data_IF_078823568601
#
_entry.id   IF_078823568601
#
_cell.length_a   1.000
_cell.length_b   1.000
_cell.length_c   1.000
_cell.angle_alpha   90.00
_cell.angle_beta   90.00
_cell.angle_gamma   90.00
#
_symmetry.space_group_name_H-M   'P 1'
#
loop_
_entity.id
_entity.type
_entity.pdbx_description
1 polymer ?
#
# COMPACT_ATOMS: atom_id res chain seq x y z
N UNK A 1 10.52 -17.55 -4.97
CA UNK A 1 11.52 -16.32 -4.81
C UNK A 1 10.64 -16.07 -3.32
N UNK A 2 11.73 -15.34 -2.45
CA UNK A 2 10.99 -14.80 -1.21
C UNK A 2 10.06 -13.45 -1.82
N UNK A 3 10.11 -12.72 -2.80
CA UNK A 3 9.39 -11.57 -3.64
C UNK A 3 8.08 -10.97 -2.87
N UNK A 4 7.76 -12.15 -2.07
CA UNK A 4 5.70 -12.04 -1.07
C UNK A 4 6.31 -12.43 0.06
N UNK A 5 7.47 -12.47 0.61
CA UNK A 5 7.50 -12.92 2.27
C UNK A 5 7.48 -11.57 2.67
N UNK A 6 6.76 -11.51 3.87
CA UNK A 6 6.62 -10.49 4.40
C UNK A 6 5.49 -8.84 3.52
N UNK A 7 5.44 -9.66 3.04
CA UNK A 7 4.26 -8.68 2.32
C UNK A 7 2.95 -8.00 3.36
N UNK A 8 2.24 -8.90 4.53
CA UNK A 8 1.91 -8.15 5.56
C UNK A 8 2.90 -8.74 6.73
N UNK A 9 2.94 -7.77 8.02
CA UNK A 9 3.85 -8.37 8.81
C UNK A 9 3.25 -7.61 10.43
N UNK A 10 3.52 -8.07 11.36
CA UNK A 10 3.39 -7.54 12.69
C UNK A 10 4.10 -7.18 13.48
N UNK A 11 4.44 -5.87 13.77
CA UNK A 11 5.45 -5.11 14.77
C UNK A 11 5.29 -5.39 16.11
N UNK A 12 6.40 -6.31 16.62
CA UNK A 12 6.09 -5.92 18.33
C UNK A 12 6.96 -5.15 18.92
N UNK A 13 7.06 -5.25 20.21
CA UNK A 13 7.96 -4.22 21.41
C UNK A 13 8.57 -5.31 21.80
N UNK A 14 9.54 -6.27 21.43
CA UNK A 14 10.16 -6.74 21.91
C UNK A 14 12.08 -6.44 22.38
N UNK A 15 12.56 -7.14 23.56
CA UNK A 15 13.74 -7.28 22.95
C UNK A 15 14.09 -8.60 22.39
N UNK A 16 14.75 -8.08 21.52
CA UNK A 16 15.57 -9.34 20.44
C UNK A 16 16.23 -10.22 21.21
N UNK A 17 16.79 -10.14 22.13
CA UNK A 17 17.65 -11.63 22.92
C UNK A 17 16.37 -12.42 23.70
N UNK A 18 15.17 -11.88 24.17
CA UNK A 18 14.14 -12.46 24.37
C UNK A 18 13.08 -12.88 23.85
N UNK A 19 12.72 -13.23 22.52
CA UNK A 19 11.64 -13.43 21.79
C UNK A 19 11.31 -14.80 22.12
N UNK A 20 9.87 -15.16 22.89
CA UNK A 20 9.62 -16.91 22.76
C UNK A 20 8.35 -16.97 22.49
N UNK A 21 8.00 -17.61 22.30
CA UNK A 21 6.46 -17.97 21.47
C UNK A 21 5.30 -18.12 23.05
N UNK A 22 5.82 -18.20 23.44
CA UNK A 22 4.47 -17.48 24.80
C UNK A 22 5.06 -16.05 25.08
N UNK A 23 5.90 -15.53 25.02
CA UNK A 23 5.43 -13.81 24.69
C UNK A 23 4.58 -13.49 23.71
N UNK A 24 4.68 -13.66 22.41
CA UNK A 24 3.88 -13.94 21.29
C UNK A 24 2.51 -14.06 21.53
N UNK A 25 2.26 -15.06 21.88
CA UNK A 25 1.17 -15.84 22.25
C UNK A 25 0.34 -14.48 23.41
N UNK A 26 0.85 -14.19 24.34
CA UNK A 26 0.61 -13.83 25.44
C UNK A 26 0.70 -11.63 24.95
N UNK A 27 1.01 -11.78 24.18
CA UNK A 27 0.79 -10.34 23.08
C UNK A 27 -0.59 -9.86 22.49
N UNK A 28 -0.30 -11.07 21.89
CA UNK A 28 -1.61 -11.44 21.16
C UNK A 28 -3.03 -11.42 21.75
N UNK A 29 -2.78 -12.30 22.81
CA UNK A 29 -3.92 -12.81 23.84
C UNK A 29 -4.52 -11.49 24.84
N UNK A 30 -3.52 -10.77 25.44
CA UNK A 30 -3.84 -9.72 26.21
C UNK A 30 -3.99 -7.68 24.94
N UNK A 31 -3.54 -8.24 23.97
CA UNK A 31 -3.01 -7.27 23.34
C UNK A 31 -2.27 -5.79 23.25
N UNK A 32 -1.32 -6.48 23.82
CA UNK A 32 -0.14 -5.87 24.40
C UNK A 32 1.16 -5.99 23.37
N UNK A 33 2.22 -5.10 23.55
CA UNK A 33 3.56 -4.89 22.94
C UNK A 33 3.01 -4.69 20.80
N UNK A 34 2.35 -5.40 20.43
CA UNK A 34 1.30 -4.58 19.11
C UNK A 34 1.46 -3.51 18.67
N UNK A 35 2.74 -2.94 17.79
CA UNK A 35 2.58 -1.50 17.69
C UNK A 35 1.96 -1.15 16.67
N UNK A 36 2.34 -1.65 15.42
CA UNK A 36 1.35 -1.48 14.53
C UNK A 36 1.40 -3.47 13.64
N UNK A 37 0.62 -2.64 12.20
CA UNK A 37 0.84 -4.11 11.47
C UNK A 37 1.32 -3.37 10.02
N UNK A 38 2.10 -3.86 9.54
CA UNK A 38 2.08 -3.69 7.91
C UNK A 38 1.46 -4.46 6.94
N UNK A 39 0.74 -3.78 6.20
CA UNK A 39 -0.38 -4.62 5.17
C UNK A 39 0.14 -4.10 3.75
N UNK A 40 -0.85 -4.66 3.08
CA UNK A 40 -0.94 -3.77 1.53
C UNK A 40 -1.94 -2.81 1.20
N UNK A 41 -2.14 -2.59 0.22
CA UNK A 41 -3.56 -1.16 0.02
C UNK A 41 -4.31 -2.82 -0.20
N UNK A 42 -5.85 -2.66 0.56
CA UNK A 42 -6.63 -3.94 0.50
C UNK A 42 -7.45 -3.06 -0.46
N UNK A 43 -7.33 -1.73 -1.52
CA UNK A 43 -8.01 -1.94 -2.57
C UNK A 43 -7.43 -2.36 -3.78
N UNK A 44 -6.02 -2.84 -4.01
CA UNK A 44 -5.73 -3.64 -4.93
C UNK A 44 -6.05 -4.83 -4.98
N UNK A 45 -7.30 -5.34 -4.49
CA UNK A 45 -7.80 -6.64 -4.02
C UNK A 45 -8.98 -6.83 -5.23
N UNK A 46 -8.92 -7.91 -6.29
CA UNK A 46 -9.89 -7.90 -7.44
C UNK A 46 -11.16 -7.87 -6.87
N UNK A 47 -11.57 -7.70 -6.06
CA UNK A 47 -12.92 -7.82 -5.53
C UNK A 47 -13.29 -6.52 -3.92
N UNK A 48 -12.42 -5.68 -4.09
CA UNK A 48 -12.33 -4.79 -3.00
C UNK A 48 -13.21 -4.04 -3.20
N UNK A 49 -14.00 -3.19 -3.84
CA UNK A 49 -15.11 -2.40 -4.45
C UNK A 49 -15.55 -3.53 -4.93
N UNK A 50 -17.32 -3.15 -5.28
CA UNK A 50 -18.43 -3.99 -6.14
C UNK A 50 -18.36 -3.17 -7.23
N UNK A 51 -18.71 -3.87 -8.24
CA UNK A 51 -18.77 -3.42 -9.58
C UNK A 51 -19.50 -4.22 -10.69
N UNK A 52 -19.14 -3.88 -12.22
CA UNK A 52 -19.16 -4.38 -12.89
C UNK A 52 -18.26 -3.94 -14.30
N UNK A 53 -17.01 -4.98 -14.15
CA UNK A 53 -15.89 -5.14 -15.29
C UNK A 53 -16.02 -4.51 -16.37
N UNK A 54 -17.30 -4.90 -17.42
CA UNK A 54 -17.83 -5.02 -18.60
C UNK A 54 -18.11 -3.75 -18.84
N UNK A 55 -18.94 -3.10 -18.07
CA UNK A 55 -19.37 -1.55 -17.83
C UNK A 55 -18.53 -0.59 -17.72
N UNK A 56 -17.15 -1.02 -17.25
CA UNK A 56 -15.94 -0.41 -16.19
C UNK A 56 -16.62 0.66 -15.41
N UNK A 57 -17.38 0.37 -14.38
CA UNK A 57 -18.18 0.98 -13.37
C UNK A 57 -17.60 -0.16 -12.18
N UNK A 58 -17.18 1.16 -11.05
CA UNK A 58 -17.11 0.70 -9.55
C UNK A 58 -18.17 0.73 -8.90
N UNK A 59 -18.77 0.32 -7.75
CA UNK A 59 -19.89 0.42 -7.22
C UNK A 59 -19.38 0.21 -6.13
N UNK A 60 -19.23 1.38 -5.20
CA UNK A 60 -18.30 1.71 -4.36
C UNK A 60 -20.38 1.20 -2.77
N UNK A 61 -19.93 1.24 -1.72
CA UNK A 61 -21.35 1.23 -0.91
C UNK A 61 -22.47 2.06 -1.44
N UNK A 62 -22.24 3.33 -1.20
CA UNK A 62 -23.24 4.41 -1.68
C UNK A 62 -23.96 3.96 -2.66
N UNK A 63 -22.85 3.75 -3.77
CA UNK A 63 -22.89 3.66 -5.70
C UNK A 63 -23.83 2.30 -6.14
N UNK A 64 -23.71 1.25 -5.19
CA UNK A 64 -24.72 0.12 -4.91
C UNK A 64 -25.57 0.32 -4.05
N UNK A 65 -25.83 1.40 -3.11
CA UNK A 65 -27.02 1.01 -2.32
C UNK A 65 -28.00 2.32 -3.52
N UNK A 66 -27.84 3.06 -3.96
CA UNK A 66 -27.90 4.29 -4.99
C UNK A 66 -28.72 3.62 -6.33
N UNK A 67 -28.45 2.64 -6.64
CA UNK A 67 -28.45 1.38 -8.11
C UNK A 67 -29.31 0.30 -7.58
N UNK A 68 -29.61 0.52 -6.37
CA UNK A 68 -30.25 -1.37 -5.86
C UNK A 68 -29.57 -2.60 -6.10
N UNK A 69 -28.13 -2.67 -6.35
CA UNK A 69 -27.29 -3.43 -6.41
C UNK A 69 -27.30 -3.90 -8.21
N UNK A 70 -27.81 -2.67 -9.06
CA UNK A 70 -28.10 -2.96 -10.41
C UNK A 70 -26.80 -1.85 -11.09
N UNK A 71 -26.43 -2.20 -12.50
CA UNK A 71 -25.15 -1.59 -12.88
C UNK A 71 -26.27 -0.61 -14.02
N UNK A 72 -26.28 0.64 -13.85
CA UNK A 72 -26.90 1.79 -14.62
C UNK A 72 -26.43 1.91 -15.48
N UNK A 73 -25.59 1.26 -16.74
CA UNK A 73 -24.97 0.89 -18.05
C UNK A 73 -26.30 0.22 -18.40
N UNK A 74 -26.23 -1.47 -18.25
CA UNK A 74 -27.01 -2.64 -18.50
C UNK A 74 -28.11 -2.99 -18.08
N UNK A 75 -28.16 -2.70 -16.43
CA UNK A 75 -29.25 -3.18 -15.99
C UNK A 75 -29.12 -4.76 -15.77
N UNK A 76 -27.68 -5.38 -15.98
CA UNK A 76 -27.38 -6.24 -14.66
C UNK A 76 -26.70 -6.22 -13.50
N UNK A 77 -26.77 -7.12 -12.37
CA UNK A 77 -26.25 -7.41 -11.19
C UNK A 77 -25.05 -6.56 -11.22
N UNK A 78 -24.74 -5.69 -10.27
CA UNK A 78 -23.16 -6.00 -10.10
C UNK A 78 -22.55 -7.22 -9.24
N UNK A 79 -21.26 -7.31 -9.61
CA UNK A 79 -20.41 -8.36 -8.56
C UNK A 79 -20.23 -7.54 -6.89
N UNK A 80 -20.56 -8.79 -6.00
CA UNK A 80 -20.27 -7.97 -4.62
C UNK A 80 -18.68 -7.76 -4.24
N UNK A 81 -18.49 -7.02 -3.64
CA UNK A 81 -17.19 -6.76 -3.04
C UNK A 81 -17.10 -6.45 -1.69
N UNK A 82 -15.76 -6.97 -1.02
CA UNK A 82 -15.61 -6.85 0.37
C UNK A 82 -15.79 -5.76 1.21
N UNK A 83 -15.62 -4.67 0.10
CA UNK A 83 -16.45 -3.25 1.02
C UNK A 83 -17.58 -3.11 1.09
N UNK A 84 -18.43 -3.79 0.09
CA UNK A 84 -20.20 -3.85 0.68
C UNK A 84 -20.43 -5.18 1.42
N UNK A 85 -19.38 -5.92 2.13
CA UNK A 85 -19.60 -6.90 2.93
C UNK A 85 -19.21 -6.32 4.39
N UNK A 86 -18.73 -5.30 4.41
CA UNK A 86 -18.30 -4.60 5.71
C UNK A 86 -18.82 -3.73 5.75
N UNK A 87 -19.64 -2.78 4.65
CA UNK A 87 -20.76 -1.57 4.81
C UNK A 87 -21.79 -2.11 6.00
N UNK A 88 -22.36 -3.58 5.06
CA UNK A 88 -23.48 -4.13 5.37
C UNK A 88 -23.62 -4.53 6.84
N UNK A 89 -21.89 -4.88 7.52
CA UNK A 89 -21.78 -5.75 8.38
C UNK A 89 -21.52 -4.37 9.85
N UNK A 90 -21.20 -3.59 9.17
CA UNK A 90 -20.89 -2.49 10.26
C UNK A 90 -22.07 -1.86 10.86
N UNK A 91 -21.74 -1.95 12.19
CA UNK A 91 -22.28 -1.74 13.49
C UNK A 91 -21.37 -0.01 14.02
N UNK A 92 -20.39 0.09 13.63
CA UNK A 92 -19.52 1.45 14.23
C UNK A 92 -18.84 2.03 13.04
N UNK A 93 -18.96 3.29 13.37
CA UNK A 93 -18.35 4.32 12.25
C UNK A 93 -16.62 4.00 11.99
N UNK A 94 -16.06 4.57 11.56
CA UNK A 94 -14.29 5.13 10.91
C UNK A 94 -13.60 5.98 12.35
N UNK A 95 -14.96 6.68 12.85
CA UNK A 95 -14.97 7.98 13.32
C UNK A 95 -14.71 7.47 14.83
N UNK A 96 -15.88 6.57 15.19
CA UNK A 96 -15.78 6.05 16.38
C UNK A 96 -14.54 4.92 16.79
N UNK A 97 -13.70 4.32 16.31
CA UNK A 97 -12.38 3.31 16.17
C UNK A 97 -11.29 4.12 16.14
N UNK A 98 -11.33 5.40 15.76
CA UNK A 98 -10.17 5.88 15.86
C UNK A 98 -8.99 6.32 17.13
N UNK A 99 -8.30 5.93 17.41
CA UNK A 99 -7.28 5.82 18.51
C UNK A 99 -8.01 4.15 19.36
N UNK A 100 -8.48 3.25 19.05
CA UNK A 100 -8.61 2.05 19.70
C UNK A 100 -7.91 1.12 19.54
N UNK A 101 -8.14 1.36 18.05
CA UNK A 101 -7.50 -0.08 17.43
C UNK A 101 -5.73 0.34 17.20
N UNK A 102 -5.31 -0.93 17.41
CA UNK A 102 -3.74 -0.70 16.95
C UNK A 102 -4.10 -0.42 15.33
N UNK A 103 -2.61 0.48 15.05
CA UNK A 103 -2.94 1.31 13.73
C UNK A 103 -2.63 -0.04 13.26
N UNK A 104 -2.56 0.75 11.78
CA UNK A 104 -1.85 -0.44 10.76
C UNK A 104 -0.71 0.77 9.56
N UNK A 105 -0.07 0.13 8.91
CA UNK A 105 0.87 0.77 7.59
C UNK A 105 0.74 0.30 6.24
N UNK A 106 0.42 0.72 5.51
CA UNK A 106 -0.02 0.62 4.04
C UNK A 106 1.59 0.35 3.60
N UNK A 107 2.42 -0.67 3.01
CA UNK A 107 3.44 -0.08 2.23
C UNK A 107 3.12 -0.53 0.63
N UNK A 108 4.82 -0.01 -0.52
CA UNK A 108 4.03 -0.13 -1.41
C UNK A 108 5.77 -1.12 -1.56
N UNK A 109 5.52 -2.44 -2.36
CA UNK A 109 7.07 -2.89 -2.33
C UNK A 109 8.59 -2.35 -2.70
N UNK A 110 9.33 -1.92 -2.66
CA UNK A 110 10.54 -1.29 -2.94
C UNK A 110 10.65 -1.02 -4.47
N UNK A 111 10.64 -2.80 -5.37
CA UNK A 111 10.56 -2.84 -6.07
C UNK A 111 10.10 -1.64 -7.26
N UNK A 112 8.48 -1.80 -6.62
CA UNK A 112 7.35 -1.52 -7.36
C UNK A 112 7.37 0.61 -7.08
N UNK A 113 7.86 0.84 -6.06
CA UNK A 113 8.37 2.24 -6.00
C UNK A 113 9.79 2.53 -6.80
N UNK A 114 10.79 1.69 -7.23
CA UNK A 114 11.55 2.12 -8.04
C UNK A 114 11.26 2.06 -9.46
N UNK A 115 10.29 0.92 -10.06
CA UNK A 115 9.64 0.80 -11.43
C UNK A 115 9.00 1.50 -11.86
N UNK A 116 8.26 2.33 -10.71
CA UNK A 116 7.43 3.64 -10.87
C UNK A 116 8.01 5.11 -11.24
N UNK A 117 9.11 5.36 -9.97
CA UNK A 117 10.05 6.45 -10.84
C UNK A 117 10.85 6.03 -11.97
N UNK A 118 11.37 4.89 -12.20
CA UNK A 118 11.81 5.03 -12.96
C UNK A 118 10.65 4.67 -14.91
N UNK A 119 9.84 4.65 -14.49
CA UNK A 119 8.95 4.73 -15.76
C UNK A 119 9.61 3.01 -16.16
N UNK A 120 9.59 2.07 -15.77
CA UNK A 120 10.16 0.37 -16.21
C UNK A 120 9.07 -0.28 -15.31
N UNK A 121 9.53 -2.18 -16.45
CA UNK A 121 8.66 -3.06 -15.23
C UNK A 121 9.61 -3.30 -13.93
N UNK A 122 8.72 -3.78 -13.32
CA UNK A 122 9.39 -4.44 -11.49
C UNK A 122 10.45 -5.26 -11.34
N UNK A 123 10.03 -6.14 -12.58
CA UNK A 123 11.16 -7.19 -12.68
C UNK A 123 12.69 -7.12 -13.61
N UNK A 124 12.58 -5.95 -14.04
CA UNK A 124 13.52 -5.53 -15.08
C UNK A 124 15.00 -5.48 -14.28
N UNK A 125 15.80 -5.71 -14.93
CA UNK A 125 17.20 -5.80 -14.47
C UNK A 125 17.95 -4.38 -13.72
N UNK A 126 17.18 -3.21 -14.30
CA UNK A 126 17.20 -1.71 -14.23
C UNK A 126 17.11 -1.69 -12.54
N UNK A 127 15.78 -2.20 -12.17
CA UNK A 127 15.19 -1.93 -10.77
C UNK A 127 16.06 -3.08 -9.99
N UNK A 128 16.46 -4.10 -10.68
CA UNK A 128 16.77 -5.73 -9.38
C UNK A 128 18.38 -4.54 -9.11
N UNK A 129 18.64 -3.89 -9.53
CA UNK A 129 20.18 -3.35 -9.84
C UNK A 129 20.18 -2.03 -8.60
N UNK A 130 19.24 -1.45 -8.47
CA UNK A 130 18.79 -0.08 -7.56
C UNK A 130 18.59 -0.97 -6.35
N UNK A 131 17.28 -2.20 -6.47
CA UNK A 131 16.80 -2.94 -5.36
C UNK A 131 17.89 -3.49 -4.64
N UNK A 132 18.87 -4.00 -4.78
CA UNK A 132 20.22 -4.95 -4.20
C UNK A 132 21.09 -3.67 -4.08
N UNK A 133 21.51 -2.09 -4.56
CA UNK A 133 22.20 -1.21 -3.90
C UNK A 133 20.99 -0.53 -2.60
N UNK A 134 20.24 -0.52 -3.06
CA UNK A 134 19.33 -0.16 -1.32
C UNK A 134 19.44 -1.42 -0.20
N UNK A 135 19.70 -2.60 -0.72
CA UNK A 135 19.94 -3.96 0.01
C UNK A 135 20.90 -3.93 0.81
N UNK A 136 22.11 -3.49 0.21
CA UNK A 136 23.43 -2.84 0.53
C UNK A 136 23.77 -2.11 1.90
N UNK A 137 23.12 -0.51 1.61
CA UNK A 137 23.05 0.22 2.32
C UNK A 137 22.12 -0.02 3.48
N UNK A 138 20.78 -0.51 3.15
CA UNK A 138 19.96 -0.02 4.24
C UNK A 138 19.41 -1.02 5.21
N UNK A 139 20.19 -2.66 4.72
CA UNK A 139 19.70 -3.86 5.44
C UNK A 139 19.05 -4.42 5.35
N UNK A 140 17.56 -4.58 5.00
CA UNK A 140 16.63 -5.03 4.69
C UNK A 140 15.47 -3.80 4.43
N UNK A 141 14.83 -4.54 3.67
CA UNK A 141 13.66 -3.91 2.70
C UNK A 141 12.87 -2.94 3.79
N UNK A 142 12.10 -3.16 4.98
CA UNK A 142 11.71 -2.77 5.77
C UNK A 142 12.17 -1.39 6.31
N UNK A 143 13.38 -1.72 7.39
CA UNK A 143 14.45 0.15 7.13
C UNK A 143 14.25 0.42 6.29
N UNK A 144 14.52 0.30 4.79
CA UNK A 144 14.48 1.02 3.52
C UNK A 144 12.94 1.94 3.56
N UNK A 145 11.78 1.27 4.01
CA UNK A 145 10.59 1.86 3.81
C UNK A 145 10.12 2.23 4.92
N UNK A 146 10.37 2.52 5.81
CA UNK A 146 9.84 2.80 7.02
C UNK A 146 10.42 3.65 8.51
N UNK A 147 12.18 3.00 8.33
CA UNK A 147 13.20 3.42 9.11
C UNK A 147 14.25 4.41 8.88
N UNK A 148 14.69 4.22 7.71
CA UNK A 148 15.87 4.66 7.34
C UNK A 148 15.70 6.11 7.44
N UNK A 149 16.67 7.04 7.31
CA UNK A 149 16.54 8.36 7.31
C UNK A 149 17.16 8.65 5.96
N UNK A 150 16.25 8.80 4.85
CA UNK A 150 16.25 9.27 3.36
C UNK A 150 17.31 10.20 3.29
N UNK A 151 17.89 10.89 3.71
CA UNK A 151 18.56 11.92 3.78
C UNK A 151 20.03 11.84 2.70
N UNK A 152 20.31 10.62 4.05
CA UNK A 152 21.65 10.05 3.66
C UNK A 152 21.91 9.25 2.12
N UNK A 153 20.59 9.30 1.53
CA UNK A 153 20.42 8.79 -0.15
C UNK A 153 20.15 9.57 -1.31
N UNK A 154 20.06 10.40 -0.93
CA UNK A 154 19.81 11.86 -1.83
C UNK A 154 21.28 11.61 -2.68
N UNK A 155 21.98 12.04 -2.71
CA UNK A 155 23.77 11.49 -3.25
C UNK A 155 23.31 10.07 -4.21
N UNK A 156 23.12 9.42 -3.79
CA UNK A 156 23.13 8.07 -4.07
C UNK A 156 21.93 7.49 -4.80
N UNK A 157 21.06 7.92 -5.10
CA UNK A 157 19.48 7.59 -5.72
C UNK A 157 19.38 8.31 -6.59
N UNK A 158 18.12 8.00 -7.84
CA UNK A 158 17.49 9.00 -8.04
C UNK A 158 16.55 9.86 -7.72
N UNK A 159 16.63 11.16 -7.27
CA UNK A 159 15.58 11.56 -6.65
C UNK A 159 14.13 11.55 -6.04
N UNK A 160 13.29 10.41 -7.31
CA UNK A 160 12.16 10.27 -7.86
C UNK A 160 12.26 9.32 -7.03
N UNK A 161 12.97 8.40 -7.02
CA UNK A 161 13.12 6.81 -6.04
C UNK A 161 12.90 7.50 -4.17
N UNK A 162 13.58 8.59 -3.89
CA UNK A 162 13.40 8.85 -2.71
C UNK A 162 12.43 9.56 -2.12
N UNK A 163 11.80 10.35 -2.89
CA UNK A 163 10.38 11.12 -3.09
C UNK A 163 9.43 10.21 -2.62
N UNK A 164 9.53 9.09 -3.65
CA UNK A 164 8.74 7.79 -3.21
C UNK A 164 8.27 7.02 -2.67
N UNK A 165 9.33 6.83 -1.87
CA UNK A 165 9.43 6.19 -0.33
C UNK A 165 8.66 7.21 0.42
N UNK A 166 9.05 8.81 0.86
CA UNK A 166 8.30 9.66 1.37
C UNK A 166 7.40 9.64 1.37
N UNK A 167 6.74 9.52 0.05
CA UNK A 167 5.17 9.83 -0.62
C UNK A 167 4.49 7.95 -0.36
N UNK A 168 5.07 7.39 -0.09
CA UNK A 168 4.39 5.91 0.26
C UNK A 168 4.57 6.10 1.95
N UNK A 169 5.29 6.53 3.24
CA UNK A 169 5.21 6.73 4.16
C UNK A 169 4.16 8.01 4.38
N UNK A 170 3.88 8.68 3.75
CA UNK A 170 3.18 9.87 4.10
C UNK A 170 1.32 9.49 3.86
N UNK A 171 1.23 8.59 3.17
CA UNK A 171 0.28 8.15 2.40
C UNK A 171 -0.54 8.99 0.93
N UNK A 172 0.79 9.49 0.55
CA UNK A 172 0.64 10.48 -0.84
C UNK A 172 0.68 9.86 -1.74
N UNK A 173 -0.63 8.83 -1.80
CA UNK A 173 -0.84 8.04 -3.03
C UNK A 173 -1.60 8.30 -3.89
N UNK A 174 -1.68 7.65 -4.93
CA UNK A 174 -3.03 7.94 -5.59
C UNK A 174 -3.79 5.96 -6.01
N UNK A 175 -5.01 5.58 -5.49
CA UNK A 175 -5.17 4.53 -5.40
C UNK A 175 -6.65 4.12 -5.97
N UNK A 176 -6.69 3.28 -7.26
CA UNK A 176 -8.15 2.98 -7.96
C UNK A 176 -8.33 1.21 -6.94
N UNK A 177 -9.07 1.16 -6.56
CA UNK A 177 -9.51 0.05 -6.29
C UNK A 177 -10.16 -1.03 -7.11
N UNK A 178 -9.87 -2.12 -6.84
CA UNK A 178 -10.03 -3.05 -7.89
C UNK A 178 -11.72 -3.82 -7.62
N UNK A 179 -12.14 -4.06 -8.49
CA UNK A 179 -13.44 -5.25 -8.60
C UNK A 179 -13.71 -5.72 -9.94
N UNK A 180 -15.34 -6.42 -9.57
CA UNK A 180 -14.98 -8.00 -10.80
C UNK A 180 -13.81 -8.33 -11.19
N UNK A 181 -13.12 -8.57 -10.05
CA UNK A 181 -12.05 -9.54 -10.75
C UNK A 181 -10.69 -8.78 -11.23
N UNK A 182 -10.89 -7.51 -11.20
CA UNK A 182 -10.08 -6.88 -11.69
C UNK A 182 -9.10 -6.49 -10.55
N UNK A 183 -7.89 -6.28 -10.54
CA UNK A 183 -6.84 -5.55 -9.64
C UNK A 183 -6.91 -4.25 -9.71
N UNK A 184 -7.02 -3.45 -8.40
CA UNK A 184 -6.66 -2.22 -8.05
C UNK A 184 -5.47 -1.78 -8.54
N UNK A 185 -5.55 -0.58 -8.28
CA UNK A 185 -4.00 0.06 -8.74
C UNK A 185 -3.78 0.91 -7.51
N UNK A 186 -2.57 0.54 -7.47
CA UNK A 186 -1.66 2.07 -6.49
C UNK A 186 -0.38 2.65 -7.26
N UNK A 187 -0.78 4.40 -7.47
CA UNK A 187 0.22 4.86 -8.71
C UNK A 187 0.74 5.85 -7.25
N UNK A 188 2.53 5.93 -7.58
CA UNK A 188 2.96 6.99 -6.40
C UNK A 188 3.16 8.39 -6.82
N UNK A 189 3.09 8.43 -8.15
CA UNK A 189 2.96 9.64 -8.69
C UNK A 189 1.71 9.82 -9.92
N UNK A 190 0.86 11.13 -9.72
CA UNK A 190 0.40 11.48 -11.72
C UNK A 190 1.46 11.18 -12.45
N UNK A 191 1.19 11.94 -13.38
CA UNK A 191 2.09 12.13 -14.89
C UNK A 191 2.87 13.47 -14.39
N UNK A 192 1.68 14.33 -14.27
CA UNK A 192 2.42 15.99 -13.96
C UNK A 192 3.00 15.83 -12.71
N UNK A 193 3.12 15.13 -11.48
CA UNK A 193 4.20 15.23 -10.53
C UNK A 193 5.25 14.32 -10.48
N UNK A 194 5.47 13.54 -11.74
CA UNK A 194 7.03 13.32 -12.35
C UNK A 194 7.73 14.09 -13.22
N UNK A 195 6.57 14.83 -14.27
CA UNK A 195 6.99 16.36 -14.82
C UNK A 195 7.31 17.52 -13.80
N UNK A 196 6.94 17.85 -12.69
CA UNK A 196 7.66 18.85 -11.78
C UNK A 196 8.80 18.02 -11.08
N UNK A 197 8.56 17.29 -10.55
CA UNK A 197 9.73 16.75 -10.03
C UNK A 197 11.21 16.96 -10.80
N UNK A 198 10.97 16.27 -11.63
CA UNK A 198 11.62 15.97 -12.96
C UNK A 198 12.25 17.40 -13.45
N UNK A 199 12.11 18.54 -13.76
CA UNK A 199 11.68 19.66 -13.51
C UNK A 199 12.02 20.67 -12.70
N UNK A 200 11.86 20.36 -11.19
CA UNK A 200 12.11 21.23 -10.23
C UNK A 200 14.09 21.09 -10.20
N UNK A 201 14.29 19.86 -10.42
CA UNK A 201 16.29 19.43 -10.71
C UNK A 201 16.69 20.18 -11.61
N UNK A 202 16.51 20.56 -12.85
CA UNK A 202 16.57 21.16 -14.26
C UNK A 202 17.24 22.76 -14.04
N UNK A 203 16.66 23.48 -12.69
CA UNK A 203 16.93 24.72 -12.72
C UNK A 203 17.64 24.74 -11.73
N UNK A 204 18.55 23.98 -10.66
CA UNK A 204 19.26 23.96 -9.97
C UNK A 204 20.79 24.07 -10.57
N UNK A 205 20.99 24.34 -11.77
CA UNK A 205 22.47 24.32 -12.66
C UNK A 205 21.98 25.63 -13.19
#
# INVERSE_FOLDING_TARGET
>A
SCDKLGREANVFNFDPKDITYQKLYNSIKNNKNLLYTIEFYPEEGKYHAGGHRKCNIIATPDVWKKHNGTCPKCNKPFVDGVMNRVAELADQTEASQKGKRVPFKSIIPLKEIIADALDIGPNTKGVQKVYDRFMELGENEFNVLLFADLSQWKDNFEPLIIDGIQRMRDGKVHVSPGYDGVFGTVEIYTKKEKEKIKGQQGKLF
#
